data_IF_599288394671
#
_entry.id   IF_599288394671
#
_cell.length_a   1.000
_cell.length_b   1.000
_cell.length_c   1.000
_cell.angle_alpha   90.00
_cell.angle_beta   90.00
_cell.angle_gamma   90.00
#
_symmetry.space_group_name_H-M   'P 1'
#
loop_
_entity.id
_entity.type
_entity.pdbx_description
1 polymer ?
#
# COMPACT_ATOMS: atom_id res chain seq x y z
N UNK A 1 -18.53 -19.64 26.30
CA UNK A 1 -18.66 -19.40 27.62
C UNK A 1 -19.58 -18.58 28.02
N UNK A 2 -20.56 -18.86 28.50
CA UNK A 2 -21.69 -18.70 29.25
C UNK A 2 -22.31 -17.31 29.85
N UNK A 3 -21.00 -16.79 30.44
CA UNK A 3 -21.11 -15.43 30.88
C UNK A 3 -20.79 -14.26 29.90
N UNK A 4 -20.01 -14.83 28.86
CA UNK A 4 -20.19 -14.20 27.45
C UNK A 4 -21.32 -14.01 26.55
N UNK A 5 -22.18 -14.67 26.72
CA UNK A 5 -23.99 -15.17 26.13
C UNK A 5 -24.68 -13.96 27.19
N UNK A 6 -24.08 -14.35 28.65
CA UNK A 6 -25.39 -13.49 29.42
C UNK A 6 -25.31 -11.62 29.25
N UNK A 7 -23.92 -11.30 29.53
CA UNK A 7 -23.48 -10.08 28.79
C UNK A 7 -24.06 -9.79 27.48
N UNK A 8 -23.92 -10.25 26.33
CA UNK A 8 -24.38 -10.08 25.16
C UNK A 8 -25.97 -9.88 25.13
N UNK A 9 -26.57 -10.55 25.91
CA UNK A 9 -28.10 -10.62 26.19
C UNK A 9 -28.65 -9.51 26.92
N UNK A 10 -27.84 -9.09 28.11
CA UNK A 10 -28.17 -8.03 29.02
C UNK A 10 -27.98 -6.65 28.46
N UNK A 11 -26.83 -6.69 27.40
CA UNK A 11 -26.59 -5.27 26.63
C UNK A 11 -27.80 -4.99 25.22
N UNK A 12 -28.25 -6.03 24.93
CA UNK A 12 -29.73 -5.71 23.93
C UNK A 12 -30.65 -5.77 24.47
N UNK A 13 -30.94 -5.96 25.59
CA UNK A 13 -32.06 -5.71 26.57
C UNK A 13 -31.97 -4.48 26.84
N UNK A 14 -30.83 -3.72 27.44
CA UNK A 14 -30.56 -2.71 27.94
C UNK A 14 -30.86 -1.35 26.75
N UNK A 15 -30.38 -2.00 25.67
CA UNK A 15 -30.35 -1.09 24.26
C UNK A 15 -31.94 -1.18 23.89
N UNK A 16 -32.04 -1.57 23.97
CA UNK A 16 -34.09 -1.79 23.88
C UNK A 16 -34.94 -1.13 24.30
N UNK A 17 -34.77 -1.06 25.91
CA UNK A 17 -35.61 -1.28 27.04
C UNK A 17 -35.27 -0.04 28.15
N UNK A 18 -34.02 0.21 28.36
CA UNK A 18 -33.33 0.97 28.98
C UNK A 18 -32.40 1.96 28.49
N UNK A 19 -32.89 2.61 27.47
CA UNK A 19 -31.42 3.67 27.47
C UNK A 19 -30.72 3.93 28.17
N UNK A 20 -31.15 4.86 29.26
CA UNK A 20 -30.17 5.43 30.61
C UNK A 20 -29.04 4.21 30.97
N UNK A 21 -29.79 3.31 30.97
CA UNK A 21 -28.64 1.90 31.93
C UNK A 21 -28.25 1.40 30.81
N UNK A 22 -28.36 1.54 29.69
CA UNK A 22 -27.41 1.38 28.32
C UNK A 22 -26.42 2.50 28.25
N UNK A 23 -26.50 3.25 28.13
CA UNK A 23 -25.50 4.34 28.12
C UNK A 23 -24.33 4.39 28.87
N UNK A 24 -24.88 4.08 30.49
CA UNK A 24 -24.10 3.94 31.57
C UNK A 24 -23.29 2.90 31.62
N UNK A 25 -24.01 1.90 30.92
CA UNK A 25 -22.89 0.32 30.49
C UNK A 25 -21.88 0.94 29.46
N UNK A 26 -22.78 1.79 28.47
CA UNK A 26 -21.20 2.18 27.49
C UNK A 26 -20.01 3.55 28.20
N UNK A 27 -20.40 3.65 28.76
CA UNK A 27 -19.99 4.69 29.59
C UNK A 27 -18.49 3.94 30.42
N UNK A 28 -18.85 3.35 31.21
CA UNK A 28 -18.06 1.92 31.93
C UNK A 28 -17.34 1.37 31.08
N UNK A 29 -17.63 0.91 30.05
CA UNK A 29 -16.54 -0.11 29.09
C UNK A 29 -16.24 0.91 27.80
N UNK A 30 -16.19 2.00 27.76
CA UNK A 30 -15.85 2.78 26.60
C UNK A 30 -13.56 2.52 26.38
N UNK A 31 -13.43 2.43 27.77
CA UNK A 31 -12.00 2.45 28.18
C UNK A 31 -11.24 1.54 27.43
N UNK A 32 -12.20 0.13 27.75
CA UNK A 32 -11.50 -0.67 27.65
C UNK A 32 -12.15 -1.42 26.03
N UNK A 33 -13.15 -0.91 25.40
CA UNK A 33 -13.85 -1.53 24.49
C UNK A 33 -14.43 -0.07 23.54
N UNK A 34 -13.62 0.51 22.45
CA UNK A 34 -13.93 1.39 21.40
C UNK A 34 -14.97 1.26 20.73
N UNK A 35 -16.16 0.10 20.76
CA UNK A 35 -17.05 0.06 20.49
C UNK A 35 -18.26 0.68 20.66
N UNK A 36 -18.09 0.63 22.51
CA UNK A 36 -19.10 1.48 23.35
C UNK A 36 -19.01 2.58 23.07
N UNK A 37 -18.06 3.62 22.18
CA UNK A 37 -18.34 4.90 21.89
C UNK A 37 -19.55 5.10 21.26
N UNK A 38 -19.68 4.52 20.33
CA UNK A 38 -20.86 5.41 19.30
C UNK A 38 -22.27 5.59 19.64
N UNK A 39 -22.97 4.97 20.66
CA UNK A 39 -24.26 4.98 21.19
C UNK A 39 -24.00 6.44 22.60
N UNK A 40 -22.88 6.28 22.60
CA UNK A 40 -22.55 8.31 23.57
C UNK A 40 -22.41 8.88 22.86
N UNK A 41 -21.29 8.93 21.89
CA UNK A 41 -21.25 9.87 20.57
C UNK A 41 -22.73 10.10 20.19
N UNK A 42 -23.43 9.54 19.99
CA UNK A 42 -24.77 9.27 18.91
C UNK A 42 -25.63 10.33 20.15
N UNK A 43 -26.09 10.43 21.30
CA UNK A 43 -26.45 10.60 22.27
C UNK A 43 -26.07 12.28 22.46
N UNK A 44 -25.05 12.24 22.50
CA UNK A 44 -24.09 13.51 22.83
C UNK A 44 -24.39 14.89 21.54
N UNK A 45 -24.46 14.01 20.64
CA UNK A 45 -24.73 14.96 18.95
C UNK A 45 -26.22 15.64 18.96
N UNK A 46 -27.01 13.96 19.12
CA UNK A 46 -28.52 14.28 19.26
C UNK A 46 -29.51 15.28 20.36
N UNK A 47 -28.07 15.53 21.38
CA UNK A 47 -28.25 16.48 22.27
C UNK A 47 -27.84 17.68 22.29
N UNK A 48 -27.19 18.00 21.50
CA UNK A 48 -26.44 19.35 20.53
C UNK A 48 -25.03 19.66 21.44
N UNK A 49 -24.90 18.79 22.11
CA UNK A 49 -23.91 18.74 23.29
C UNK A 49 -22.37 18.38 22.13
N UNK A 50 -21.63 18.82 21.49
CA UNK A 50 -21.17 18.99 20.61
C UNK A 50 -19.26 18.95 21.51
N UNK A 51 -19.26 20.03 22.66
CA UNK A 51 -17.95 19.38 23.02
C UNK A 51 -18.03 18.04 23.94
N UNK A 52 -18.76 17.52 24.32
CA UNK A 52 -19.17 16.21 25.20
C UNK A 52 -18.79 15.33 23.71
N UNK A 53 -18.98 15.08 22.87
CA UNK A 53 -19.34 14.21 21.46
C UNK A 53 -18.11 14.07 21.33
N UNK A 54 -16.92 15.34 21.54
CA UNK A 54 -15.56 15.92 20.95
C UNK A 54 -14.83 15.16 21.74
N UNK A 55 -15.08 15.09 23.25
CA UNK A 55 -14.04 14.31 24.00
C UNK A 55 -14.30 12.59 23.90
N UNK A 56 -15.61 12.51 24.17
CA UNK A 56 -16.03 10.82 23.84
C UNK A 56 -15.41 10.33 22.36
N UNK A 57 -15.24 10.91 21.08
CA UNK A 57 -14.79 10.98 20.06
C UNK A 57 -13.07 10.31 19.99
N UNK A 58 -12.66 11.47 20.91
CA UNK A 58 -11.31 11.61 21.51
C UNK A 58 -10.98 10.20 22.70
N UNK A 59 -11.78 10.16 23.13
CA UNK A 59 -12.02 9.35 24.53
C UNK A 59 -11.98 7.37 23.20
N UNK A 60 -13.09 7.69 22.72
CA UNK A 60 -12.80 6.14 21.78
C UNK A 60 -11.97 5.47 20.39
N UNK A 61 -10.91 6.76 19.67
CA UNK A 61 -9.65 6.73 19.38
C UNK A 61 -8.44 6.71 20.11
N UNK A 62 -8.54 6.86 21.59
CA UNK A 62 -7.59 6.19 22.27
C UNK A 62 -7.70 4.90 22.87
N UNK A 63 -8.74 4.58 23.25
CA UNK A 63 -9.25 3.36 23.13
C UNK A 63 -8.88 2.02 22.19
N UNK A 64 -9.37 2.37 20.77
CA UNK A 64 -9.38 2.01 19.60
C UNK A 64 -7.69 1.75 19.08
N UNK A 65 -6.81 2.91 19.38
CA UNK A 65 -5.51 2.62 19.08
C UNK A 65 -4.60 2.05 20.54
N UNK A 66 -5.22 2.09 21.34
CA UNK A 66 -4.50 1.34 22.51
C UNK A 66 -3.62 2.18 23.50
N UNK A 67 -3.95 3.68 23.46
CA UNK A 67 -3.31 4.70 24.04
C UNK A 67 -3.47 5.68 24.59
N UNK A 68 -2.80 5.81 25.90
CA UNK A 68 -3.14 7.14 26.76
C UNK A 68 -3.42 8.54 25.93
N UNK A 69 -3.62 8.92 27.12
CA UNK A 69 -4.20 10.92 26.75
C UNK A 69 -2.71 11.51 26.58
N UNK A 70 -1.64 11.30 27.16
CA UNK A 70 -0.77 11.85 26.63
C UNK A 70 0.18 11.57 25.73
N UNK A 71 -0.83 10.50 24.56
CA UNK A 71 -0.19 9.90 23.38
C UNK A 71 -1.21 9.99 22.58
N UNK A 72 -2.36 10.55 22.88
CA UNK A 72 -3.68 10.28 21.95
C UNK A 72 -3.16 11.04 20.19
N UNK A 73 -3.45 10.34 19.77
CA UNK A 73 -3.68 10.51 18.47
C UNK A 73 -4.69 11.67 17.96
N UNK A 74 -3.69 12.69 17.26
CA UNK A 74 -4.72 13.59 16.42
C UNK A 74 -4.44 13.84 14.65
N UNK A 75 -5.68 13.64 14.42
CA UNK A 75 -6.12 13.72 12.99
C UNK A 75 -5.77 14.53 12.18
N UNK A 76 -4.94 15.77 13.13
CA UNK A 76 -4.20 17.04 12.11
C UNK A 76 -3.00 16.89 11.72
N UNK A 77 -2.14 15.74 12.35
CA UNK A 77 -0.89 15.46 12.02
C UNK A 77 -0.66 14.40 11.82
N UNK A 78 -1.14 13.15 11.92
CA UNK A 78 -0.98 11.89 11.40
C UNK A 78 -2.19 10.95 10.72
N UNK A 79 -1.42 10.12 9.87
CA UNK A 79 -2.94 9.47 8.98
C UNK A 79 -3.32 8.24 10.35
N UNK A 80 -4.49 8.14 10.42
CA UNK A 80 -4.89 6.99 11.48
C UNK A 80 -4.93 6.02 10.59
N UNK A 81 -4.52 5.39 9.56
CA UNK A 81 -4.24 4.65 8.38
C UNK A 81 -2.64 3.55 9.09
N UNK A 82 -1.85 4.52 9.05
CA UNK A 82 -0.55 4.72 9.62
C UNK A 82 0.02 4.28 10.89
N UNK A 83 -1.24 4.59 11.89
CA UNK A 83 -0.82 4.31 13.59
C UNK A 83 -1.36 2.67 13.30
N UNK A 84 -2.45 2.03 12.56
CA UNK A 84 -2.87 0.75 12.52
C UNK A 84 -2.07 -0.38 12.99
N UNK A 85 -1.72 -1.52 13.73
CA UNK A 85 -1.88 -2.34 14.04
C UNK A 85 -2.48 -3.69 12.99
N UNK A 86 -1.52 -4.49 11.99
CA UNK A 86 -2.35 -5.27 11.10
C UNK A 86 -3.38 -5.83 11.43
N UNK A 87 -3.78 -6.14 12.53
CA UNK A 87 -5.24 -7.17 12.93
C UNK A 87 -6.50 -6.66 12.81
N UNK A 88 -7.39 -5.79 12.45
CA UNK A 88 -8.16 -5.41 12.75
C UNK A 88 -9.43 -5.48 11.16
N UNK A 89 -9.49 -6.52 10.80
CA UNK A 89 -9.86 -6.24 9.44
C UNK A 89 -11.62 -5.75 9.61
N UNK A 90 -12.60 -6.40 10.41
CA UNK A 90 -13.95 -5.90 10.40
C UNK A 90 -14.64 -4.80 10.97
N UNK A 91 -13.51 -3.82 11.19
CA UNK A 91 -14.19 -2.32 11.83
C UNK A 91 -13.69 -1.40 10.83
N UNK A 92 -13.71 -1.44 9.67
CA UNK A 92 -13.06 0.04 8.69
C UNK A 92 -14.46 0.78 8.64
N UNK A 93 -15.36 0.32 8.19
CA UNK A 93 -16.78 1.31 7.78
C UNK A 93 -16.80 1.88 8.95
N UNK A 94 -17.07 1.34 10.40
CA UNK A 94 -17.49 1.61 11.63
C UNK A 94 -16.72 2.89 12.01
N UNK A 95 -14.88 2.58 11.94
CA UNK A 95 -14.23 3.67 12.23
C UNK A 95 -14.58 5.07 11.27
N UNK A 96 -14.30 4.78 9.49
CA UNK A 96 -14.57 5.59 9.24
C UNK A 96 -16.06 6.72 9.09
N UNK A 97 -17.28 5.96 9.73
CA UNK A 97 -18.14 6.46 10.16
C UNK A 97 -17.99 7.31 11.47
N UNK A 98 -16.79 6.77 12.39
CA UNK A 98 -16.76 7.48 13.47
C UNK A 98 -15.97 8.96 13.14
N UNK A 99 -15.14 8.96 12.32
CA UNK A 99 -14.41 10.13 11.47
C UNK A 99 -15.40 10.98 11.05
N UNK A 100 -16.42 10.66 10.52
CA UNK A 100 -17.30 11.40 9.81
C UNK A 100 -18.24 12.23 10.99
N UNK A 101 -18.79 11.83 11.79
CA UNK A 101 -19.32 12.30 13.00
C UNK A 101 -18.34 12.85 13.60
N UNK A 102 -17.22 12.56 13.64
CA UNK A 102 -16.12 13.88 14.91
C UNK A 102 -15.86 15.00 13.29
N UNK A 103 -15.85 14.58 12.22
CA UNK A 103 -15.60 16.06 11.52
C UNK A 103 -16.94 17.45 11.68
N UNK A 104 -17.69 16.20 11.71
CA UNK A 104 -19.52 17.13 12.10
C UNK A 104 -19.14 18.02 12.88
N UNK A 105 -18.86 17.15 14.11
CA UNK A 105 -18.88 17.77 15.55
C UNK A 105 -17.08 19.06 15.65
N UNK A 106 -16.45 19.08 14.66
CA UNK A 106 -15.01 19.77 14.63
C UNK A 106 -15.49 20.77 13.70
N UNK A 107 -16.79 20.79 12.91
CA UNK A 107 -17.44 21.83 12.39
C UNK A 107 -18.34 22.63 12.79
N UNK A 108 -19.11 21.95 13.44
CA UNK A 108 -20.18 22.69 14.77
C UNK A 108 -19.20 23.40 15.42
N UNK A 109 -17.96 22.77 16.38
CA UNK A 109 -17.58 23.82 17.24
C UNK A 109 -16.24 24.90 16.92
N UNK A 110 -16.46 24.88 15.13
CA UNK A 110 -15.55 26.37 14.67
C UNK A 110 -13.85 25.97 14.28
N UNK A 111 -13.73 24.21 14.68
CA UNK A 111 -12.92 23.66 14.55
C UNK A 111 -12.69 23.18 12.82
N UNK A 112 -12.46 24.25 11.86
CA UNK A 112 -12.03 24.00 10.72
C UNK A 112 -11.15 22.74 9.96
N UNK A 113 -9.66 23.10 10.51
CA UNK A 113 -8.69 22.63 10.16
C UNK A 113 -8.98 20.70 11.01
N UNK A 114 -9.06 21.00 12.20
CA UNK A 114 -9.44 19.50 12.41
C UNK A 114 -11.08 18.45 11.79
N UNK A 115 -11.56 19.62 11.17
CA UNK A 115 -13.00 19.08 10.06
C UNK A 115 -12.21 18.84 9.26
N UNK A 116 -11.72 19.73 8.78
CA UNK A 116 -11.37 18.89 7.08
C UNK A 116 -10.26 17.73 7.26
N UNK A 117 -9.07 17.65 8.62
CA UNK A 117 -8.41 16.82 8.38
C UNK A 117 -9.28 15.16 8.41
N UNK A 118 -10.25 15.75 8.98
CA UNK A 118 -11.37 14.24 9.70
C UNK A 118 -11.60 13.70 8.62
N UNK A 119 -12.64 14.53 7.91
CA UNK A 119 -13.05 14.59 6.28
C UNK A 119 -12.17 13.94 5.50
N UNK A 120 -10.88 13.84 5.25
CA UNK A 120 -10.12 13.85 4.83
C UNK A 120 -9.61 11.90 4.83
N UNK A 121 -9.27 11.54 6.16
CA UNK A 121 -8.81 10.57 6.77
C UNK A 121 -10.23 9.85 6.67
N UNK A 122 -11.69 9.88 7.07
CA UNK A 122 -12.63 9.45 6.82
C UNK A 122 -12.68 8.14 5.22
N UNK A 123 -12.11 9.19 4.04
CA UNK A 123 -11.96 8.46 3.06
C UNK A 123 -11.25 7.69 2.49
N UNK A 124 -9.56 8.07 3.49
CA UNK A 124 -8.38 7.68 2.81
C UNK A 124 -8.62 5.86 3.93
N UNK A 125 -9.33 6.20 4.92
CA UNK A 125 -9.46 5.04 5.98
C UNK A 125 -10.63 3.93 5.07
N UNK A 126 -11.48 4.43 4.89
CA UNK A 126 -12.11 3.81 4.32
C UNK A 126 -12.31 2.62 2.90
N UNK A 127 -11.45 3.56 2.05
CA UNK A 127 -10.84 2.72 0.81
C UNK A 127 -9.77 3.14 0.86
N UNK A 128 -8.27 3.17 1.19
CA UNK A 128 -7.45 3.58 0.49
C UNK A 128 -6.90 3.68 -0.59
N UNK A 129 -7.08 2.28 -1.39
CA UNK A 129 -6.94 2.17 -2.75
C UNK A 129 -7.72 2.72 -4.42
N UNK A 130 -9.47 3.87 -3.44
CA UNK A 130 -9.88 4.59 -4.25
C UNK A 130 -9.18 5.96 -4.09
N UNK A 131 -8.06 5.82 -5.46
CA UNK A 131 -7.38 7.21 -5.68
C UNK A 131 -8.40 8.03 -6.42
N UNK A 132 -9.37 7.94 -6.83
CA UNK A 132 -10.35 9.00 -7.40
C UNK A 132 -11.08 9.71 -6.35
N UNK A 133 -11.83 8.77 -5.59
CA UNK A 133 -12.57 9.41 -4.41
C UNK A 133 -11.60 10.04 -3.08
N UNK A 134 -10.09 9.70 -3.35
CA UNK A 134 -9.71 10.74 -2.25
C UNK A 134 -8.43 11.41 -2.99
N UNK A 135 -8.75 11.80 -4.16
CA UNK A 135 -8.03 12.82 -5.00
C UNK A 135 -9.21 13.91 -5.44
N UNK A 136 -10.25 13.54 -5.14
CA UNK A 136 -11.42 14.31 -5.42
C UNK A 136 -11.82 15.60 -4.40
N UNK A 137 -11.60 14.15 -3.21
CA UNK A 137 -11.67 14.58 -1.88
C UNK A 137 -10.83 15.71 -1.23
N UNK A 138 -8.86 15.63 -2.02
CA UNK A 138 -8.12 16.63 -1.46
C UNK A 138 -8.08 17.47 -2.29
N UNK A 139 -8.76 17.27 -3.88
CA UNK A 139 -8.91 19.01 -4.34
C UNK A 139 -9.47 20.51 -3.95
N UNK A 140 -10.57 19.43 -3.23
CA UNK A 140 -12.19 19.85 -2.81
C UNK A 140 -11.58 20.94 -1.47
N UNK A 141 -10.50 20.44 -0.63
CA UNK A 141 -10.11 20.94 0.27
C UNK A 141 -8.95 21.60 0.54
N UNK A 142 -7.85 21.14 -0.97
CA UNK A 142 -6.43 22.16 -0.41
C UNK A 142 -6.43 23.46 -1.45
N UNK A 143 -7.80 23.77 -2.01
CA UNK A 143 -7.61 25.41 -2.06
C UNK A 143 -8.69 25.98 -0.82
N UNK A 144 -8.80 25.81 0.67
CA UNK A 144 -9.24 26.21 1.42
C UNK A 144 -7.95 26.53 2.08
N UNK A 145 -8.56 27.47 3.34
CA UNK A 145 -7.56 28.22 4.15
C UNK A 145 -6.67 26.76 5.33
N UNK A 146 -7.76 25.55 5.00
CA UNK A 146 -6.85 24.65 5.65
C UNK A 146 -5.83 23.57 4.82
N UNK A 147 -5.21 23.59 3.93
CA UNK A 147 -4.37 22.99 2.96
C UNK A 147 -3.31 22.95 3.39
N UNK A 148 -2.91 23.50 4.58
CA UNK A 148 -1.57 23.52 5.52
C UNK A 148 -1.65 21.72 6.30
N UNK A 149 -3.09 21.87 6.84
CA UNK A 149 -3.31 20.54 7.44
C UNK A 149 -3.66 19.14 6.18
N UNK A 150 -4.24 19.67 5.18
CA UNK A 150 -4.39 18.23 4.41
C UNK A 150 -3.48 18.23 3.49
N UNK A 151 -2.37 19.04 3.29
CA UNK A 151 -1.42 18.65 2.22
C UNK A 151 -0.40 17.96 2.69
N UNK A 152 -0.07 17.63 3.68
CA UNK A 152 0.71 16.85 4.84
C UNK A 152 -0.15 15.57 5.17
N UNK A 153 -1.21 15.11 5.47
CA UNK A 153 -1.50 13.98 5.44
C UNK A 153 -2.44 13.28 4.06
N UNK A 154 -1.96 14.22 3.13
CA UNK A 154 -2.08 13.59 1.75
C UNK A 154 -0.54 13.13 1.24
N UNK A 155 0.25 13.35 1.50
CA UNK A 155 1.42 13.18 1.42
C UNK A 155 1.63 11.99 2.05
N UNK A 156 1.18 11.79 2.97
CA UNK A 156 1.88 10.79 3.92
C UNK A 156 1.17 9.40 3.11
N UNK A 157 -0.15 9.72 3.07
CA UNK A 157 -1.38 8.88 2.17
C UNK A 157 0.00 8.55 1.22
N UNK A 158 -0.06 9.18 -0.29
CA UNK A 158 0.87 8.92 -1.13
C UNK A 158 2.09 7.77 -0.43
N UNK A 159 2.96 8.38 -0.12
CA UNK A 159 3.76 7.45 0.84
C UNK A 159 3.64 5.93 1.22
N UNK A 160 2.09 5.95 2.10
CA UNK A 160 1.51 4.78 2.52
C UNK A 160 1.52 3.95 1.02
N UNK A 161 0.54 4.34 0.31
CA UNK A 161 0.35 3.61 -1.28
C UNK A 161 1.24 3.18 -1.92
N UNK A 162 2.79 4.30 -2.09
CA UNK A 162 3.71 3.95 -2.67
C UNK A 162 4.61 2.12 -2.06
N UNK A 163 4.80 2.45 -0.39
CA UNK A 163 5.05 1.36 0.30
C UNK A 163 4.50 0.27 0.20
N UNK A 164 2.96 0.25 -0.01
CA UNK A 164 2.19 -0.81 0.15
C UNK A 164 2.10 -1.51 -1.40
N UNK A 165 2.44 -1.00 -2.12
CA UNK A 165 2.56 -1.64 -3.71
C UNK A 165 4.31 -2.52 -4.02
N UNK A 166 4.90 -2.21 -2.97
CA UNK A 166 6.26 -3.05 -2.71
C UNK A 166 6.12 -4.12 -1.77
N UNK A 167 6.40 -5.43 -1.93
CA UNK A 167 5.42 -6.22 -1.09
C UNK A 167 6.28 -6.54 0.34
N UNK A 168 5.65 -6.67 1.06
CA UNK A 168 5.92 -6.95 2.53
C UNK A 168 7.30 -6.96 3.45
N UNK A 169 8.29 -6.79 2.27
CA UNK A 169 9.64 -7.79 2.67
C UNK A 169 10.98 -6.85 3.00
N UNK A 170 10.67 -6.15 1.85
CA UNK A 170 11.66 -4.55 2.01
C UNK A 170 11.64 -3.67 2.69
N UNK A 171 13.16 -3.22 3.51
CA UNK A 171 13.30 -2.40 4.78
C UNK A 171 12.78 -0.90 4.20
N UNK A 172 12.11 -0.14 4.86
CA UNK A 172 11.22 1.27 5.00
C UNK A 172 12.79 2.17 4.36
N UNK A 173 13.02 1.95 3.08
CA UNK A 173 13.60 2.99 2.22
C UNK A 173 13.16 3.29 1.19
N UNK A 174 12.00 3.48 1.06
CA UNK A 174 11.32 4.05 -0.05
C UNK A 174 11.94 5.44 -0.61
N UNK A 175 12.45 5.51 -1.59
CA UNK A 175 12.87 6.85 -2.34
C UNK A 175 11.23 8.13 -2.18
N UNK A 176 11.12 8.91 -1.62
CA UNK A 176 10.27 9.45 -1.84
C UNK A 176 9.22 9.90 -3.58
N UNK A 177 10.45 9.67 -4.44
CA UNK A 177 10.74 10.13 -5.46
C UNK A 177 10.53 8.95 -6.64
N UNK A 178 9.61 7.56 -5.73
CA UNK A 178 8.95 6.84 -6.32
C UNK A 178 8.22 7.00 -7.92
N UNK A 179 7.92 6.34 -8.85
CA UNK A 179 6.88 6.50 -9.95
C UNK A 179 5.44 6.56 -9.60
N UNK A 180 5.41 5.96 -8.54
CA UNK A 180 3.79 5.67 -8.18
C UNK A 180 3.60 6.93 -7.38
N UNK A 181 4.26 8.01 -7.05
CA UNK A 181 4.05 9.29 -5.85
C UNK A 181 3.50 10.14 -7.30
N UNK A 182 4.49 10.23 -8.34
CA UNK A 182 4.33 10.93 -9.78
C UNK A 182 2.95 10.64 -9.89
N UNK A 183 2.69 9.45 -10.39
CA UNK A 183 1.23 9.12 -11.10
C UNK A 183 0.60 9.68 -10.35
N UNK A 184 0.00 9.55 -8.82
CA UNK A 184 -0.99 10.23 -8.26
C UNK A 184 -0.81 11.53 -8.39
N UNK A 185 0.30 12.22 -8.03
CA UNK A 185 0.28 13.58 -8.62
C UNK A 185 0.00 14.37 -9.92
N UNK A 186 0.24 13.40 -10.73
CA UNK A 186 -0.04 13.94 -12.34
C UNK A 186 -1.36 13.52 -12.44
N UNK A 187 -2.58 12.63 -11.66
CA UNK A 187 -3.43 12.60 -11.24
C UNK A 187 -4.45 13.82 -10.78
N UNK A 188 -3.89 14.20 -10.09
CA UNK A 188 -4.50 15.56 -9.56
C UNK A 188 -4.68 16.35 -10.23
N UNK A 189 -3.67 17.23 -11.13
CA UNK A 189 -4.00 17.56 -11.82
C UNK A 189 -3.35 17.39 -13.53
N UNK A 190 -4.43 17.19 -14.85
CA UNK A 190 -4.05 16.62 -15.66
C UNK A 190 -3.74 17.29 -16.78
N UNK A 191 -3.65 18.75 -16.77
CA UNK A 191 -2.93 20.27 -17.67
C UNK A 191 -1.65 20.06 -17.14
N UNK A 192 -0.92 19.69 -18.19
CA UNK A 192 0.73 19.63 -18.36
C UNK A 192 1.52 18.77 -16.81
N UNK A 193 0.88 17.78 -16.05
CA UNK A 193 1.11 16.69 -15.35
C UNK A 193 1.53 15.80 -15.79
N UNK A 194 1.12 15.49 -17.00
CA UNK A 194 0.91 14.41 -18.05
C UNK A 194 2.39 14.54 -18.33
N UNK A 195 2.74 15.67 -19.25
CA UNK A 195 4.19 15.42 -20.16
C UNK A 195 5.16 15.51 -18.45
N UNK A 196 5.15 16.20 -17.29
CA UNK A 196 5.91 16.02 -16.47
C UNK A 196 5.87 14.43 -15.90
N UNK A 197 4.89 13.64 -15.58
CA UNK A 197 4.74 12.29 -15.26
C UNK A 197 5.47 11.99 -16.16
N UNK A 198 5.54 11.26 -17.73
CA UNK A 198 6.69 11.39 -18.23
C UNK A 198 7.81 11.29 -18.25
N UNK A 199 8.33 12.37 -18.48
CA UNK A 199 10.01 12.89 -17.98
C UNK A 199 10.32 12.07 -16.72
N UNK A 200 9.71 12.45 -15.69
CA UNK A 200 10.10 11.76 -14.25
C UNK A 200 10.49 10.17 -15.17
N UNK A 201 9.36 9.65 -15.33
CA UNK A 201 9.78 8.07 -15.53
C UNK A 201 10.45 7.42 -16.46
N UNK A 202 10.48 8.97 -17.55
CA UNK A 202 11.73 8.58 -18.73
C UNK A 202 13.14 8.50 -17.85
N UNK A 203 13.22 9.62 -17.01
CA UNK A 203 14.48 9.75 -16.16
C UNK A 203 14.95 8.84 -15.28
N UNK A 204 13.80 8.18 -14.43
CA UNK A 204 13.58 7.21 -13.60
C UNK A 204 14.89 6.07 -14.44
N UNK A 205 13.18 5.92 -15.25
CA UNK A 205 14.15 3.90 -16.27
C UNK A 205 15.58 4.29 -16.76
N UNK A 206 15.97 5.38 -17.07
CA UNK A 206 17.47 5.66 -17.73
C UNK A 206 18.49 5.56 -16.34
N UNK A 207 18.61 6.43 -15.50
CA UNK A 207 18.83 5.96 -14.03
C UNK A 207 19.36 4.60 -13.93
N UNK A 208 18.26 3.18 -14.00
CA UNK A 208 17.82 2.30 -13.38
C UNK A 208 18.49 1.68 -14.73
N UNK A 209 19.27 1.89 -16.05
CA UNK A 209 19.60 1.26 -16.85
C UNK A 209 20.98 1.47 -16.82
N UNK A 210 21.32 2.81 -16.30
CA UNK A 210 22.62 3.14 -15.81
C UNK A 210 23.61 2.58 -14.58
N UNK A 211 22.98 2.54 -13.82
CA UNK A 211 23.39 2.71 -12.34
C UNK A 211 22.66 1.22 -11.76
N UNK A 212 23.98 -0.09 -11.92
CA UNK A 212 23.61 -0.84 -11.00
C UNK A 212 22.94 -1.50 -9.54
N UNK A 213 23.63 -0.59 -8.61
CA UNK A 213 22.97 -0.28 -7.64
C UNK A 213 21.83 0.50 -7.33
N UNK A 214 21.29 1.22 -8.20
CA UNK A 214 19.85 1.95 -8.17
C UNK A 214 18.88 1.20 -8.62
N UNK A 215 19.16 -0.35 -9.79
CA UNK A 215 18.65 -1.30 -9.76
C UNK A 215 18.50 -2.29 -8.62
N UNK A 216 19.44 -2.54 -8.30
CA UNK A 216 19.42 -3.26 -7.01
C UNK A 216 18.39 -2.97 -6.24
N UNK A 217 17.94 -1.95 -5.64
CA UNK A 217 17.52 -1.45 -5.15
C UNK A 217 15.65 -1.49 -5.00
N UNK A 218 15.76 -0.58 -6.57
CA UNK A 218 14.69 -0.51 -7.00
C UNK A 218 14.07 -1.35 -8.35
N UNK A 219 14.41 -2.65 -8.07
CA UNK A 219 13.60 -3.66 -8.71
C UNK A 219 12.68 -3.97 -8.51
N UNK A 220 12.27 -4.14 -7.25
CA UNK A 220 11.03 -4.51 -7.27
C UNK A 220 9.36 -3.54 -7.54
N UNK A 221 9.80 -2.18 -7.64
CA UNK A 221 9.31 -1.01 -8.00
C UNK A 221 8.87 -1.33 -9.58
N UNK A 222 10.04 -1.42 -10.75
CA UNK A 222 10.41 -1.97 -11.93
C UNK A 222 9.91 -2.95 -12.06
N UNK A 223 9.26 -4.54 -11.35
CA UNK A 223 8.73 -5.04 -11.36
C UNK A 223 6.85 -4.56 -11.52
N UNK A 224 6.64 -3.89 -10.51
CA UNK A 224 5.54 -3.44 -10.09
C UNK A 224 5.05 -2.64 -11.84
N UNK A 225 5.96 -1.88 -12.04
CA UNK A 225 5.72 -0.92 -12.93
C UNK A 225 5.53 -2.04 -14.58
N UNK A 226 6.03 -2.82 -14.70
CA UNK A 226 6.10 -4.07 -15.96
C UNK A 226 5.08 -4.88 -15.74
N UNK A 227 4.25 -5.15 -14.54
CA UNK A 227 3.20 -5.13 -14.50
C UNK A 227 1.59 -4.69 -14.92
N UNK A 228 2.12 -3.19 -14.08
CA UNK A 228 0.77 -2.38 -14.83
C UNK A 228 1.09 -2.01 -15.91
N UNK A 229 1.85 -1.56 -16.52
CA UNK A 229 2.27 -1.22 -17.89
C UNK A 229 1.24 -2.03 -18.86
N UNK A 230 0.70 -0.89 -20.01
CA UNK A 230 -0.42 -1.54 -20.91
C UNK A 230 0.77 -2.63 -21.80
N UNK A 231 -0.11 -3.64 -22.18
CA UNK A 231 0.86 -4.76 -23.09
C UNK A 231 1.60 -5.56 -22.22
N UNK A 232 1.66 -5.31 -20.79
CA UNK A 232 2.39 -6.55 -20.07
C UNK A 232 2.27 -8.04 -20.58
N UNK A 233 0.32 -8.25 -20.34
CA UNK A 233 -0.35 -9.33 -20.83
C UNK A 233 -0.05 -10.48 -22.06
N UNK A 234 0.07 -9.73 -22.65
CA UNK A 234 0.67 -10.47 -24.04
C UNK A 234 2.34 -10.72 -24.07
N UNK A 235 3.19 -9.43 -23.09
CA UNK A 235 4.53 -10.34 -23.35
C UNK A 235 4.96 -11.55 -22.42
N UNK A 236 3.80 -12.17 -21.40
CA UNK A 236 3.75 -13.12 -20.66
C UNK A 236 3.49 -14.50 -21.31
N UNK A 237 3.05 -14.40 -22.45
CA UNK A 237 3.12 -15.21 -23.62
C UNK A 237 4.55 -16.07 -24.28
N UNK A 238 5.28 -14.51 -24.37
CA UNK A 238 6.63 -14.88 -25.00
C UNK A 238 7.41 -15.11 -23.60
N UNK A 239 7.51 -14.60 -22.66
CA UNK A 239 8.36 -14.91 -21.40
C UNK A 239 7.56 -15.35 -20.36
N UNK A 240 7.50 -16.99 -20.32
CA UNK A 240 6.54 -16.89 -19.50
C UNK A 240 7.59 -17.87 -18.07
N UNK A 241 8.68 -17.53 -18.27
CA UNK A 241 9.18 -18.32 -16.79
C UNK A 241 9.70 -17.13 -16.50
N UNK A 242 10.11 -16.00 -17.16
CA UNK A 242 10.58 -14.44 -16.82
C UNK A 242 8.90 -13.94 -15.79
N UNK A 243 8.06 -13.77 -15.91
CA UNK A 243 7.18 -13.66 -15.50
C UNK A 243 6.57 -14.33 -14.14
N UNK A 244 6.92 -15.67 -14.45
CA UNK A 244 6.74 -16.54 -13.42
C UNK A 244 7.40 -16.46 -12.31
N UNK A 245 8.37 -15.91 -12.21
CA UNK A 245 9.78 -16.23 -11.18
C UNK A 245 9.46 -14.39 -10.95
N UNK A 246 10.39 -13.54 -11.48
CA UNK A 246 10.72 -12.17 -11.71
C UNK A 246 9.36 -11.40 -11.27
N UNK A 247 8.25 -11.80 -12.07
CA UNK A 247 7.10 -11.05 -11.80
C UNK A 247 6.14 -11.93 -11.56
N UNK A 248 5.75 -12.61 -10.34
CA UNK A 248 4.97 -13.55 -9.64
C UNK A 248 3.11 -12.92 -9.96
N UNK A 249 2.53 -13.37 -10.75
CA UNK A 249 1.25 -12.61 -10.70
C UNK A 249 0.40 -13.67 -9.19
N UNK A 250 -0.03 -12.04 -8.78
CA UNK A 250 -1.33 -12.55 -7.61
C UNK A 250 -2.29 -13.00 -8.54
N UNK A 251 -3.13 -13.98 -7.45
CA UNK A 251 -4.09 -14.44 -8.27
C UNK A 251 -5.26 -14.09 -8.97
N UNK A 252 -5.43 -12.71 -8.29
CA UNK A 252 -6.20 -10.73 -8.99
C UNK A 252 -5.65 -10.32 -8.70
N UNK A 253 -5.76 -9.19 -9.87
CA UNK A 253 -5.32 -7.60 -9.41
C UNK A 253 -5.68 -7.24 -7.92
N UNK A 254 -4.91 -6.46 -7.24
CA UNK A 254 -5.69 -6.26 -6.26
C UNK A 254 -6.33 -4.50 -6.66
N UNK A 255 -7.38 -4.24 -5.34
CA UNK A 255 -7.71 -2.53 -5.99
C UNK A 255 -6.90 -1.97 -6.57
N UNK A 256 -5.58 -1.31 -5.93
CA UNK A 256 -4.17 -1.31 -5.94
C UNK A 256 -3.93 -1.00 -6.75
N UNK A 257 -3.43 -2.63 -7.65
CA UNK A 257 -3.37 -2.61 -9.07
C UNK A 257 -4.28 -2.01 -9.84
N UNK A 258 -5.78 -2.41 -10.20
CA UNK A 258 -6.28 -1.43 -10.88
C UNK A 258 -6.20 -0.47 -10.65
N UNK A 259 -5.93 0.14 -9.97
CA UNK A 259 -5.97 2.42 -9.89
C UNK A 259 -4.72 2.45 -10.58
N UNK A 260 -3.65 1.75 -10.57
CA UNK A 260 -2.29 2.29 -11.06
C UNK A 260 -2.60 1.79 -12.74
N UNK A 261 -3.12 0.60 -13.11
CA UNK A 261 -2.87 0.44 -14.44
C UNK A 261 -3.98 1.16 -15.46
N UNK A 262 -5.50 1.62 -14.32
CA UNK A 262 -5.74 2.52 -15.13
C UNK A 262 -5.22 4.31 -15.08
N UNK A 263 -4.61 4.41 -14.23
CA UNK A 263 -3.64 5.83 -14.30
C UNK A 263 -2.67 5.82 -15.37
N UNK A 264 -2.07 4.84 -15.52
CA UNK A 264 -1.14 4.51 -16.39
C UNK A 264 -1.50 4.89 -17.92
N UNK A 265 -2.72 3.94 -17.51
CA UNK A 265 -3.37 4.25 -19.19
C UNK A 265 -3.66 5.98 -19.70
N UNK A 266 -4.47 6.20 -18.36
CA UNK A 266 -4.63 8.00 -18.54
C UNK A 266 -3.25 8.32 -18.80
N UNK A 267 -2.20 8.01 -18.58
CA UNK A 267 -0.61 8.67 -18.96
C UNK A 267 -0.04 8.11 -20.46
N UNK A 268 -1.20 7.26 -21.31
CA UNK A 268 -0.51 6.90 -22.73
C UNK A 268 1.27 6.61 -22.32
N UNK A 269 1.34 5.77 -21.25
CA UNK A 269 2.44 4.63 -21.01
C UNK A 269 2.78 4.04 -22.08
N UNK A 270 2.32 3.64 -23.14
CA UNK A 270 2.50 2.09 -23.49
C UNK A 270 3.65 2.00 -24.19
N UNK A 271 5.14 3.04 -24.49
CA UNK A 271 6.59 3.21 -24.92
C UNK A 271 6.97 2.32 -24.25
N UNK A 272 6.39 2.23 -22.85
CA UNK A 272 7.63 2.68 -21.46
C UNK A 272 7.69 0.85 -21.16
N UNK A 273 6.81 -0.19 -21.63
CA UNK A 273 6.91 -1.37 -21.81
C UNK A 273 8.10 -1.84 -22.54
N UNK A 274 8.64 -1.66 -23.66
CA UNK A 274 9.77 -1.79 -24.35
C UNK A 274 11.10 -1.37 -23.74
N UNK A 275 10.96 -0.15 -23.04
CA UNK A 275 11.88 0.50 -22.06
C UNK A 275 12.67 -0.57 -20.83
N UNK A 276 11.19 -0.59 -19.92
CA UNK A 276 11.46 -1.70 -18.72
C UNK A 276 11.91 -3.12 -18.91
N UNK A 277 11.28 -3.37 -20.00
CA UNK A 277 11.77 -4.89 -20.69
C UNK A 277 13.24 -5.28 -21.32
N UNK A 278 14.02 -4.03 -21.85
CA UNK A 278 15.75 -3.76 -22.06
C UNK A 278 16.22 -3.46 -21.04
N UNK A 279 15.59 -2.73 -19.76
CA UNK A 279 16.65 -2.72 -18.32
C UNK A 279 16.50 -4.06 -17.89
N UNK A 280 15.24 -4.89 -18.05
CA UNK A 280 15.15 -6.57 -17.51
C UNK A 280 16.14 -7.10 -17.95
N UNK A 281 16.41 -7.44 -19.19
CA UNK A 281 17.37 -8.20 -20.33
C UNK A 281 19.20 -7.65 -19.96
N UNK A 282 19.47 -5.99 -19.30
CA UNK A 282 20.62 -5.87 -18.75
C UNK A 282 20.67 -6.29 -18.13
N UNK A 283 20.27 -6.24 -17.07
CA UNK A 283 20.51 -6.50 -15.00
C UNK A 283 19.73 -7.85 -14.54
N UNK A 284 19.17 -8.73 -15.14
CA UNK A 284 18.23 -9.58 -14.62
C UNK A 284 19.67 -10.63 -14.35
N UNK A 285 20.34 -10.72 -14.66
CA UNK A 285 21.63 -11.76 -14.37
C UNK A 285 22.00 -11.35 -12.60
N UNK A 286 22.03 -10.16 -12.74
CA UNK A 286 22.21 -9.42 -11.13
C UNK A 286 21.58 -10.44 -10.03
N UNK A 287 20.21 -10.42 -10.49
CA UNK A 287 19.06 -10.85 -9.73
C UNK A 287 18.99 -12.70 -9.57
N UNK A 288 19.61 -13.07 -10.66
CA UNK A 288 19.83 -14.55 -10.01
C UNK A 288 21.05 -14.93 -8.67
N UNK A 289 20.17 -16.01 -8.07
CA UNK A 289 21.31 -15.95 -6.58
C UNK A 289 22.05 -17.05 -7.39
N UNK A 290 23.04 -16.83 -6.45
CA UNK A 290 24.95 -17.15 -6.40
C UNK A 290 24.33 -18.73 -6.14
N UNK A 291 24.93 -19.52 -6.84
CA UNK A 291 25.15 -21.02 -6.08
C UNK A 291 25.23 -21.25 -5.04
N UNK A 292 26.62 -20.17 -4.41
CA UNK A 292 27.26 -20.51 -3.46
C UNK A 292 26.76 -20.43 -2.35
N UNK A 293 25.11 -19.89 -2.22
CA UNK A 293 24.49 -19.15 -1.52
C UNK A 293 23.60 -20.34 -0.90
N UNK A 294 23.54 -21.63 -1.47
CA UNK A 294 23.21 -22.51 -1.28
C UNK A 294 23.63 -23.49 0.07
N UNK A 295 22.59 -23.44 0.80
CA UNK A 295 22.94 -24.66 2.33
C UNK A 295 22.53 -25.59 2.05
N UNK A 296 22.10 -26.25 1.17
CA UNK A 296 21.16 -27.39 0.72
C UNK A 296 21.48 -28.01 -0.25
N UNK A 297 22.08 -28.07 -1.12
CA UNK A 297 22.35 -28.59 -2.12
C UNK A 297 21.18 -28.81 -3.45
N UNK A 298 20.16 -27.58 -2.86
CA UNK A 298 19.07 -27.53 -3.92
C UNK A 298 19.03 -26.50 -4.68
N UNK A 299 18.94 -26.35 -5.99
CA UNK A 299 19.29 -25.73 -6.58
C UNK A 299 18.38 -25.55 -7.71
N UNK A 300 17.02 -25.79 -7.22
CA UNK A 300 16.12 -25.18 -7.94
C UNK A 300 15.76 -23.97 -8.39
N UNK A 301 15.41 -23.40 -7.67
CA UNK A 301 15.33 -21.66 -7.28
C UNK A 301 16.29 -21.39 -8.36
N UNK A 302 17.54 -21.69 -8.12
CA UNK A 302 18.97 -21.05 -9.05
C UNK A 302 18.60 -21.36 -10.97
N UNK A 303 18.34 -22.51 -10.51
CA UNK A 303 17.71 -22.88 -12.25
C UNK A 303 16.47 -22.25 -12.66
N UNK A 304 15.25 -22.07 -11.84
CA UNK A 304 14.34 -21.18 -12.17
C UNK A 304 14.54 -19.85 -13.09
N UNK A 305 16.00 -19.45 -11.87
CA UNK A 305 16.11 -17.77 -12.32
C UNK A 305 16.95 -17.95 -13.24
N UNK A 306 17.93 -18.98 -14.16
CA UNK A 306 18.47 -19.16 -14.58
C UNK A 306 17.39 -19.52 -16.38
N UNK A 307 16.49 -20.12 -16.02
CA UNK A 307 15.73 -20.24 -16.85
C UNK A 307 14.91 -19.20 -17.30
N UNK A 308 15.10 -18.24 -16.29
CA UNK A 308 14.13 -16.64 -16.90
C UNK A 308 15.08 -16.34 -17.16
N UNK A 309 16.42 -16.04 -16.92
CA UNK A 309 17.66 -15.23 -17.88
C UNK A 309 17.35 -15.60 -19.42
N UNK A 310 17.73 -16.86 -19.46
CA UNK A 310 17.63 -17.57 -20.64
C UNK A 310 16.87 -16.92 -21.49
N UNK A 311 15.95 -17.20 -21.38
CA UNK A 311 14.37 -16.68 -22.01
C UNK A 311 14.33 -15.45 -22.36
N UNK A 312 14.98 -14.31 -21.43
CA UNK A 312 14.95 -12.75 -21.86
C UNK A 312 16.02 -12.42 -22.29
N UNK A 313 16.97 -13.09 -22.39
CA UNK A 313 18.63 -12.50 -22.85
C UNK A 313 19.60 -14.10 -23.38
N UNK A 314 19.63 -14.79 -24.03
CA UNK A 314 20.67 -15.49 -24.24
C UNK A 314 22.14 -15.10 -24.20
N UNK A 315 22.07 -13.92 -24.18
CA UNK A 315 24.08 -12.95 -24.03
C UNK A 315 23.90 -13.30 -22.77
N UNK A 316 23.53 -12.51 -21.78
CA UNK A 316 23.32 -12.80 -20.43
C UNK A 316 23.65 -13.86 -19.45
N UNK A 317 23.07 -14.89 -20.24
CA UNK A 317 22.75 -15.78 -20.10
C UNK A 317 23.73 -16.98 -19.81
N UNK A 318 24.27 -16.84 -21.54
CA UNK A 318 25.79 -17.34 -21.42
C UNK A 318 27.16 -16.70 -20.93
N UNK A 319 27.09 -15.74 -20.76
CA UNK A 319 28.38 -14.75 -19.68
C UNK A 319 28.14 -15.54 -18.46
N UNK A 320 26.45 -15.61 -17.25
CA UNK A 320 26.67 -16.06 -16.63
C UNK A 320 26.41 -17.46 -16.10
N UNK A 321 26.62 -18.45 -17.24
CA UNK A 321 27.13 -19.90 -17.88
C UNK A 321 27.99 -19.77 -17.19
N UNK A 322 29.18 -19.02 -18.41
CA UNK A 322 30.48 -19.30 -18.09
C UNK A 322 31.55 -19.05 -17.16
N UNK A 323 30.99 -17.77 -16.18
CA UNK A 323 31.31 -17.39 -15.10
C UNK A 323 30.57 -18.81 -13.99
N UNK A 324 29.69 -19.66 -14.13
CA UNK A 324 29.37 -20.69 -12.93
C UNK A 324 30.12 -21.63 -13.64
N UNK A 325 30.55 -21.99 -15.06
CA UNK A 325 31.29 -23.14 -15.17
C UNK A 325 32.99 -22.70 -14.38
N UNK A 326 33.21 -21.76 -14.04
CA UNK A 326 34.55 -21.53 -13.67
C UNK A 326 34.70 -21.42 -12.27
N UNK A 327 33.74 -20.89 -11.53
CA UNK A 327 33.58 -20.92 -10.51
C UNK A 327 33.10 -22.16 -9.61
N UNK A 328 32.09 -22.91 -10.11
CA UNK A 328 31.07 -23.68 -9.47
C UNK A 328 31.11 -25.42 -9.99
N UNK A 329 32.01 -25.89 -10.98
CA UNK A 329 32.61 -26.97 -11.56
C UNK A 329 32.39 -27.68 -11.17
N UNK A 330 32.70 -27.65 -9.73
CA UNK A 330 32.53 -29.36 -8.72
C UNK A 330 31.05 -29.52 -8.41
N UNK A 331 29.96 -29.05 -8.50
CA UNK A 331 29.27 -28.69 -7.91
C UNK A 331 27.81 -29.76 -8.76
N UNK A 332 28.10 -31.00 -8.82
CA UNK A 332 27.51 -31.60 -9.25
C UNK A 332 25.85 -31.63 -9.38
N UNK A 333 25.51 -30.98 -8.45
CA UNK A 333 24.02 -31.42 -8.44
C UNK A 333 23.17 -30.15 -9.15
N UNK A 334 24.25 -29.34 -9.21
CA UNK A 334 23.81 -27.66 -10.11
C UNK A 334 23.48 -28.22 -11.33
N UNK A 335 24.56 -28.60 -12.05
CA UNK A 335 24.85 -29.28 -13.30
C UNK A 335 23.73 -30.23 -13.52
N UNK A 336 23.05 -31.15 -12.54
CA UNK A 336 22.48 -32.00 -13.02
C UNK A 336 20.74 -31.40 -13.22
N UNK A 337 20.73 -30.65 -12.48
CA UNK A 337 18.91 -29.90 -12.25
C UNK A 337 19.00 -28.75 -13.19
N UNK A 338 20.16 -28.30 -13.66
CA UNK A 338 20.12 -27.74 -15.07
C UNK A 338 19.88 -28.46 -16.38
N UNK A 339 20.81 -29.59 -16.39
CA UNK A 339 19.96 -30.55 -17.86
C UNK A 339 18.62 -30.98 -17.24
N UNK A 340 18.13 -31.71 -16.27
CA UNK A 340 17.01 -31.64 -15.87
C UNK A 340 15.70 -30.95 -16.02
N UNK A 341 16.11 -29.39 -16.53
CA UNK A 341 15.18 -28.24 -16.65
C UNK A 341 16.08 -28.15 -18.31
N UNK A 342 16.47 -28.60 -19.34
CA UNK A 342 16.43 -28.60 -20.27
C UNK A 342 17.54 -27.59 -20.80
N UNK A 343 17.93 -26.84 -19.88
CA UNK A 343 19.11 -25.54 -20.16
C UNK A 343 20.02 -25.61 -21.25
N UNK A 344 20.24 -25.19 -21.81
CA UNK A 344 22.04 -25.64 -22.74
C UNK A 344 22.93 -25.11 -22.07
N UNK A 345 23.78 -25.85 -21.97
CA UNK A 345 24.93 -25.79 -20.47
C UNK A 345 26.44 -26.83 -21.32
#
# INVERSE_FOLDING_TARGET
>A
DVYSKWHKINHLYEKRFDSTRYLETCRKHLAKNWQYGKPLIDDAIAQGGYRKADSLLEQTFSSYLNRDEKNAWRPETSLLLTQRSYYHGDDEEKIAELLKSWAIVAENLGNTKRGAALKLQSVIYRAPEDWDTIICEYKKLRVTEVKNVVNPLFSEWQTTMAQRSIHDKMDNNVSSDTWIHWLIEARLDMTGKKEWFLKKLDAWLDHLKEDEKLFEQEWPLLTRLTKDLPGSGSLQKSYPTFFKVVLPSDSEPSPLGRARCKGLREMDTDIFLSRAMGIWKSHLRHLVPDPASSHTSNYQEHVKWMKALHELSHDEYNALLAQWYETHKRRRNLWREMKKHQLPI
#
